data_IF_585952382368
#
_entry.id   IF_585952382368
#
_cell.length_a   1.000
_cell.length_b   1.000
_cell.length_c   1.000
_cell.angle_alpha   90.00
_cell.angle_beta   90.00
_cell.angle_gamma   90.00
#
_symmetry.space_group_name_H-M   'P 1'
#
loop_
_entity.id
_entity.type
_entity.pdbx_description
1 polymer ?
#
# COMPACT_ATOMS: atom_id res chain seq x y z
N UNK A 1 16.70 16.81 7.02
CA UNK A 1 16.55 18.13 6.45
C UNK A 1 16.30 18.03 5.14
N UNK A 2 16.47 16.92 4.48
CA UNK A 2 16.24 16.67 2.85
C UNK A 2 14.64 16.50 2.21
N UNK A 3 13.85 15.87 2.91
CA UNK A 3 12.46 15.77 2.70
C UNK A 3 11.57 16.98 2.61
N UNK A 4 12.03 18.09 3.56
CA UNK A 4 11.66 19.58 3.87
C UNK A 4 11.03 19.91 2.64
N UNK A 5 12.52 19.97 1.74
CA UNK A 5 12.75 21.13 1.08
C UNK A 5 11.92 20.04 -0.33
N UNK A 6 11.99 19.33 -0.74
CA UNK A 6 10.97 18.65 -1.48
C UNK A 6 9.60 18.78 -1.29
N UNK A 7 9.08 18.25 -0.23
CA UNK A 7 7.66 18.66 0.75
C UNK A 7 7.59 19.99 -0.14
N UNK A 8 7.95 21.49 0.28
CA UNK A 8 7.84 22.56 0.46
C UNK A 8 7.83 22.97 -0.97
N UNK A 9 8.75 22.54 -2.11
CA UNK A 9 8.59 22.96 -3.11
C UNK A 9 6.93 21.96 -4.31
N UNK A 10 7.03 21.02 -3.88
CA UNK A 10 5.54 20.16 -4.15
C UNK A 10 4.33 21.36 -3.90
N UNK A 11 3.91 21.61 -2.29
CA UNK A 11 3.20 22.69 -1.83
C UNK A 11 3.26 23.72 -2.55
N UNK A 12 3.97 24.79 -3.02
CA UNK A 12 4.39 25.55 -3.03
C UNK A 12 3.46 25.69 -4.75
N UNK A 13 4.16 24.78 -5.41
CA UNK A 13 3.43 24.63 -6.58
C UNK A 13 2.11 24.38 -7.13
N UNK A 14 1.42 23.42 -6.19
CA UNK A 14 0.22 23.33 -5.91
C UNK A 14 -0.56 24.45 -5.88
N UNK A 15 0.34 25.34 -4.25
CA UNK A 15 -0.56 26.74 -4.40
C UNK A 15 -0.45 27.76 -5.18
N UNK A 16 0.66 27.59 -6.39
CA UNK A 16 0.74 28.89 -7.62
C UNK A 16 -0.52 28.16 -8.38
N UNK A 17 -0.41 27.02 -8.49
CA UNK A 17 -1.37 25.89 -9.75
C UNK A 17 -3.08 26.61 -9.02
N UNK A 18 -2.64 26.53 -7.82
CA UNK A 18 -4.24 26.73 -7.57
C UNK A 18 -4.60 28.15 -7.61
N UNK A 19 -3.53 29.47 -7.24
CA UNK A 19 -3.72 30.60 -7.49
C UNK A 19 -4.02 31.07 -9.07
N UNK A 20 -3.17 30.70 -9.87
CA UNK A 20 -3.79 30.85 -11.35
C UNK A 20 -4.98 30.32 -11.62
N UNK A 21 -5.55 28.81 -10.97
CA UNK A 21 -6.79 28.30 -11.70
C UNK A 21 -7.98 28.90 -11.04
N UNK A 22 -7.62 30.02 -9.34
CA UNK A 22 -8.89 30.48 -9.14
C UNK A 22 -8.69 32.03 -9.92
N UNK A 23 -7.62 32.59 -10.49
CA UNK A 23 -7.43 33.53 -10.82
C UNK A 23 -8.44 33.44 -12.65
N UNK A 24 -8.29 32.33 -13.08
CA UNK A 24 -8.59 32.36 -14.26
C UNK A 24 -9.93 31.75 -14.72
N UNK A 25 -10.78 30.96 -13.60
CA UNK A 25 -12.35 31.00 -13.19
C UNK A 25 -12.47 30.46 -11.97
N UNK A 26 -12.84 30.98 -10.80
CA UNK A 26 -13.03 31.49 -9.50
C UNK A 26 -14.01 29.99 -9.58
N UNK A 27 -15.19 30.16 -10.28
CA UNK A 27 -16.08 28.60 -10.27
C UNK A 27 -15.82 27.51 -10.35
N UNK A 28 -14.97 27.73 -11.70
CA UNK A 28 -14.52 26.04 -11.62
C UNK A 28 -13.10 25.60 -10.60
N UNK A 29 -12.63 26.52 -10.06
CA UNK A 29 -12.01 26.15 -8.54
C UNK A 29 -12.78 25.51 -7.89
N UNK A 30 -13.37 26.49 -7.60
CA UNK A 30 -14.38 26.18 -6.21
C UNK A 30 -15.16 24.96 -6.65
N UNK A 31 -15.69 24.88 -7.61
CA UNK A 31 -16.05 23.31 -8.09
C UNK A 31 -15.50 22.42 -7.65
N UNK A 32 -14.01 22.44 -8.17
CA UNK A 32 -13.19 21.32 -8.00
C UNK A 32 -12.68 21.52 -6.44
N UNK A 33 -12.76 22.16 -5.96
CA UNK A 33 -11.96 22.32 -4.51
C UNK A 33 -13.16 21.48 -3.61
N UNK A 34 -14.51 21.35 -3.84
CA UNK A 34 -15.70 21.01 -3.58
C UNK A 34 -15.49 19.69 -3.76
N UNK A 35 -15.76 19.00 -4.80
CA UNK A 35 -14.99 17.92 -4.85
C UNK A 35 -13.92 17.34 -4.50
N UNK A 36 -12.91 17.72 -4.50
CA UNK A 36 -11.91 17.35 -3.58
C UNK A 36 -11.81 16.71 -2.22
N UNK A 37 -12.39 18.01 -1.49
CA UNK A 37 -13.33 18.06 -0.51
C UNK A 37 -14.14 16.70 0.39
N UNK A 38 -15.26 16.49 -0.94
CA UNK A 38 -16.11 15.43 -0.70
C UNK A 38 -15.59 13.90 -0.82
N UNK A 39 -14.10 14.07 -2.12
CA UNK A 39 -12.84 12.83 -2.11
C UNK A 39 -12.94 12.75 -0.50
N UNK A 40 -12.15 13.70 -0.53
CA UNK A 40 -11.49 13.77 0.67
C UNK A 40 -12.07 13.04 2.39
N UNK A 41 -13.43 13.53 2.13
CA UNK A 41 -14.05 13.05 3.75
C UNK A 41 -14.99 11.75 3.37
N UNK A 42 -14.95 11.11 2.40
CA UNK A 42 -15.34 9.95 2.23
C UNK A 42 -14.02 8.92 2.35
N UNK A 43 -13.11 9.33 1.99
CA UNK A 43 -11.77 8.70 2.39
C UNK A 43 -11.37 8.59 3.66
N UNK A 44 -11.49 9.77 4.61
CA UNK A 44 -11.05 10.38 5.90
C UNK A 44 -11.67 8.83 7.33
N UNK A 45 -12.75 8.62 6.93
CA UNK A 45 -13.40 7.76 8.00
C UNK A 45 -12.38 6.20 8.05
N UNK A 46 -12.41 5.54 6.78
CA UNK A 46 -11.60 4.55 6.64
C UNK A 46 -10.16 4.45 6.55
N UNK A 47 -9.83 5.40 5.92
CA UNK A 47 -8.19 5.93 6.98
C UNK A 47 -8.14 5.76 8.01
N UNK A 48 -8.58 6.33 8.95
CA UNK A 48 -8.56 6.54 10.44
C UNK A 48 -8.72 5.24 10.57
N UNK A 49 -10.05 4.54 10.42
CA UNK A 49 -9.99 3.49 11.51
C UNK A 49 -9.13 2.10 11.01
N UNK A 50 -8.44 2.22 9.70
CA UNK A 50 -7.28 1.53 9.33
C UNK A 50 -6.31 1.71 10.32
N UNK A 51 -5.81 3.33 10.59
CA UNK A 51 -4.44 4.01 11.58
C UNK A 51 -4.95 3.29 13.02
N UNK A 52 -6.00 3.67 13.09
CA UNK A 52 -6.24 3.28 14.76
C UNK A 52 -6.53 1.28 14.79
N UNK A 53 -6.65 0.70 13.85
CA UNK A 53 -6.77 -0.82 14.01
C UNK A 53 -5.09 -1.37 13.55
N UNK A 54 -4.54 -0.58 12.65
CA UNK A 54 -2.88 -1.02 12.95
C UNK A 54 -2.16 -0.70 13.86
N UNK A 55 -2.50 0.52 14.45
CA UNK A 55 -1.70 1.04 15.82
C UNK A 55 -2.19 0.11 17.02
N UNK A 56 -3.49 -0.15 17.38
CA UNK A 56 -4.10 -1.30 18.02
C UNK A 56 -3.66 -2.67 17.77
N UNK A 57 -3.15 -2.93 16.69
CA UNK A 57 -1.91 -4.40 16.45
C UNK A 57 -0.96 -4.10 16.63
N UNK A 58 -0.36 -3.10 16.53
CA UNK A 58 1.08 -2.52 16.76
C UNK A 58 1.25 -2.80 18.44
N UNK A 59 0.25 -1.96 19.06
CA UNK A 59 0.33 -2.17 20.73
C UNK A 59 0.26 -3.63 21.60
N UNK A 60 -0.78 -4.15 20.56
CA UNK A 60 -0.92 -5.56 20.98
C UNK A 60 -0.11 -6.60 20.93
N UNK A 61 0.48 -6.31 19.55
CA UNK A 61 2.03 -7.21 18.77
C UNK A 61 3.14 -6.43 19.02
N UNK A 62 3.73 -6.93 20.48
CA UNK A 62 4.93 -6.55 20.67
C UNK A 62 6.20 -6.70 18.72
N UNK A 63 6.93 -5.59 19.11
CA UNK A 63 7.73 -5.33 17.78
C UNK A 63 8.37 -6.57 17.80
N UNK A 64 8.71 -7.50 18.55
CA UNK A 64 9.57 -9.21 19.07
C UNK A 64 8.66 -10.05 18.17
N UNK A 65 7.42 -10.12 18.19
CA UNK A 65 6.41 -11.14 17.34
C UNK A 65 6.43 -10.58 15.91
N UNK A 66 5.89 -9.35 15.67
CA UNK A 66 6.63 -9.05 14.06
C UNK A 66 7.82 -9.62 13.48
N UNK A 67 8.63 -8.82 14.09
CA UNK A 67 10.21 -9.09 13.92
C UNK A 67 10.41 -11.11 13.81
N UNK A 68 10.02 -11.69 14.59
CA UNK A 68 9.90 -13.06 14.18
C UNK A 68 9.15 -13.52 13.12
N UNK A 69 8.10 -12.80 12.95
CA UNK A 69 6.96 -13.38 11.79
C UNK A 69 7.03 -13.12 10.16
N UNK A 70 7.43 -11.85 10.43
CA UNK A 70 7.73 -11.28 9.17
C UNK A 70 9.09 -9.94 9.34
N UNK A 71 9.87 -10.38 9.83
CA UNK A 71 11.32 -9.95 10.38
C UNK A 71 11.88 -10.11 8.89
N UNK A 72 12.75 -9.35 9.07
CA UNK A 72 13.99 -9.82 8.02
C UNK A 72 14.72 -11.00 8.28
N UNK A 73 14.62 -11.93 9.59
CA UNK A 73 15.11 -13.02 9.96
C UNK A 73 14.34 -14.34 9.35
N UNK A 74 12.86 -13.92 9.56
CA UNK A 74 11.77 -14.93 8.92
C UNK A 74 12.11 -16.01 7.74
N UNK A 75 12.70 -15.21 7.09
CA UNK A 75 13.17 -16.04 5.64
C UNK A 75 12.03 -15.94 4.61
N UNK A 76 12.13 -17.28 3.71
CA UNK A 76 11.19 -17.46 3.07
C UNK A 76 9.96 -17.65 3.36
N UNK A 77 9.46 -18.11 4.36
CA UNK A 77 8.57 -18.83 5.72
C UNK A 77 7.71 -16.60 5.84
N UNK A 78 8.48 -16.00 6.37
CA UNK A 78 7.62 -14.77 6.43
C UNK A 78 7.39 -14.12 5.13
N UNK A 79 7.76 -14.11 3.84
CA UNK A 79 7.62 -13.77 2.83
C UNK A 79 6.38 -14.53 2.13
N UNK A 80 6.12 -15.89 2.36
CA UNK A 80 5.16 -16.68 2.38
C UNK A 80 3.82 -16.44 2.99
N UNK A 81 4.51 -16.08 3.92
CA UNK A 81 2.71 -15.66 5.47
C UNK A 81 2.67 -13.95 4.88
N UNK A 82 3.28 -13.09 4.80
CA UNK A 82 3.20 -11.76 4.11
C UNK A 82 2.25 -11.80 2.73
N UNK A 83 2.68 -12.65 2.29
CA UNK A 83 2.10 -12.92 0.27
C UNK A 83 0.88 -13.54 0.59
N UNK A 84 0.60 -14.50 1.63
CA UNK A 84 -0.33 -15.56 1.67
C UNK A 84 -1.94 -13.72 2.29
N UNK A 85 -1.31 -13.20 3.82
CA UNK A 85 -2.14 -12.68 4.02
C UNK A 85 -2.25 -11.31 3.00
N UNK A 86 -1.38 -10.84 2.36
CA UNK A 86 -1.33 -9.45 1.11
C UNK A 86 -2.54 -9.87 0.15
N UNK A 87 -2.27 -11.35 -0.04
CA UNK A 87 -3.21 -11.38 -1.27
C UNK A 87 -5.19 -11.44 -0.94
N UNK A 88 -5.49 -11.90 0.35
CA UNK A 88 -6.55 -12.27 0.79
C UNK A 88 -7.16 -10.69 1.47
N UNK A 89 -6.19 -9.37 1.52
CA UNK A 89 -6.47 -8.63 2.08
C UNK A 89 -6.73 -7.62 1.06
N UNK A 90 -8.00 -7.29 0.26
CA UNK A 90 -8.33 -6.39 -0.65
C UNK A 90 -8.10 -5.18 0.13
N UNK A 91 -7.35 -4.39 0.63
CA UNK A 91 -7.18 -3.16 1.06
C UNK A 91 -6.80 -1.56 -0.10
N UNK A 92 -7.38 -0.51 0.03
CA UNK A 92 -7.35 0.63 -1.09
C UNK A 92 -5.54 0.96 -1.28
N UNK A 93 -4.60 1.02 -2.09
CA UNK A 93 -3.13 1.66 -2.00
C UNK A 93 -2.74 2.87 -1.12
N UNK A 94 -4.04 3.86 -0.89
CA UNK A 94 -3.74 4.79 0.21
C UNK A 94 -3.64 4.53 1.33
N UNK A 95 -4.22 3.08 1.97
CA UNK A 95 -4.23 2.47 3.16
C UNK A 95 -3.03 1.61 3.23
N UNK A 96 -3.02 1.32 2.20
CA UNK A 96 -1.70 -0.35 2.06
C UNK A 96 -0.04 0.49 2.52
N UNK A 97 -0.02 1.58 1.58
CA UNK A 97 1.29 2.19 2.05
C UNK A 97 1.72 2.97 3.44
N UNK A 98 0.76 3.52 4.40
CA UNK A 98 1.09 3.57 5.91
C UNK A 98 0.45 2.50 6.54
N UNK A 99 0.51 1.52 6.27
CA UNK A 99 0.66 0.45 6.93
C UNK A 99 1.44 -0.56 6.47
N UNK A 100 2.21 -0.16 5.40
CA UNK A 100 3.81 -1.03 4.91
C UNK A 100 4.68 -0.27 6.25
N UNK A 101 4.79 0.92 6.04
CA UNK A 101 5.72 2.00 6.79
C UNK A 101 5.37 1.81 8.30
N UNK A 102 4.45 1.79 8.84
CA UNK A 102 4.41 0.84 10.50
C UNK A 102 4.69 -0.62 10.72
N UNK A 103 4.47 -1.11 9.98
CA UNK A 103 4.98 -2.55 10.10
C UNK A 103 6.44 -2.91 9.70
N UNK A 104 6.87 -1.88 9.05
CA UNK A 104 8.52 -1.63 8.74
C UNK A 104 9.22 -1.11 10.37
N UNK A 105 8.38 0.14 10.48
CA UNK A 105 8.88 1.02 11.36
C UNK A 105 8.61 -0.83 12.96
N UNK A 106 7.69 -1.12 12.87
CA UNK A 106 7.66 -2.32 14.04
C UNK A 106 8.78 -3.55 13.79
N UNK A 107 9.56 -3.25 12.58
CA UNK A 107 10.79 -4.43 12.38
C UNK A 107 10.35 -5.28 11.88
N UNK A 108 9.03 -5.39 10.60
CA UNK A 108 9.00 -6.24 10.05
C UNK A 108 10.24 -6.22 8.59
N UNK A 109 10.49 -7.07 7.91
CA UNK A 109 11.24 -6.37 6.71
C UNK A 109 11.29 -6.46 5.41
N UNK A 110 12.27 -5.80 4.53
CA UNK A 110 12.30 -5.17 3.53
C UNK A 110 11.22 -5.81 2.65
N UNK A 111 11.83 -7.09 2.42
CA UNK A 111 11.16 -7.93 1.43
C UNK A 111 10.37 -9.19 1.69
N UNK A 112 9.50 -8.88 3.38
CA UNK A 112 8.28 -9.11 2.99
C UNK A 112 7.09 -8.16 3.15
N UNK A 113 7.26 -7.00 3.60
CA UNK A 113 6.73 -5.74 3.02
C UNK A 113 6.55 -5.56 1.82
N UNK A 114 7.36 -5.48 1.09
CA UNK A 114 7.90 -5.94 -0.74
C UNK A 114 6.54 -7.09 -0.73
N UNK A 115 6.55 -7.97 0.00
CA UNK A 115 5.80 -9.08 -0.74
C UNK A 115 4.18 -9.07 -0.41
N UNK A 116 4.41 -8.51 0.76
CA UNK A 116 2.46 -7.95 1.39
C UNK A 116 2.21 -7.35 0.23
N UNK A 117 2.94 -5.75 0.13
CA UNK A 117 2.29 -4.73 -1.33
C UNK A 117 2.06 -5.39 -2.26
N UNK A 118 2.60 -5.99 -2.76
CA UNK A 118 2.67 -6.35 -4.17
C UNK A 118 1.81 -7.45 -4.33
N UNK A 119 1.79 -8.18 -3.89
CA UNK A 119 0.28 -9.66 -3.50
C UNK A 119 -0.71 -8.94 -3.67
N UNK A 120 -0.68 -7.87 -2.51
CA UNK A 120 -2.15 -7.40 -1.92
C UNK A 120 -2.30 -6.38 -3.35
N UNK A 121 -2.00 -5.69 -4.05
CA UNK A 121 -2.21 -5.36 -5.13
C UNK A 121 -2.43 -5.92 -7.17
N UNK A 122 -1.79 -7.00 -6.84
CA UNK A 122 -1.59 -8.16 -8.15
C UNK A 122 -2.04 -9.11 -7.89
N UNK A 123 -2.53 -9.80 -6.76
CA UNK A 123 -3.20 -11.22 -6.28
C UNK A 123 -5.14 -10.82 -6.09
N UNK A 124 -5.59 -11.45 -6.85
CA UNK A 124 -7.28 -10.94 -6.87
C UNK A 124 -7.82 -11.95 -6.22
N UNK A 125 -7.60 -12.97 -4.94
CA UNK A 125 -8.04 -13.82 -4.38
C UNK A 125 -9.50 -13.61 -4.45
N UNK A 126 -9.96 -12.00 -3.60
CA UNK A 126 -11.73 -11.72 -3.50
C UNK A 126 -11.94 -11.08 -4.50
N UNK A 127 -11.55 -11.19 -5.51
CA UNK A 127 -12.00 -10.62 -6.99
C UNK A 127 -11.81 -12.12 -7.83
N UNK A 128 -11.62 -13.19 -7.79
CA UNK A 128 -11.82 -14.27 -8.29
C UNK A 128 -13.22 -14.80 -8.63
N UNK A 129 -14.40 -14.67 -7.92
CA UNK A 129 -15.72 -14.99 -8.45
C UNK A 129 -16.06 -13.76 -9.39
N UNK A 130 -15.21 -12.68 -9.53
CA UNK A 130 -15.84 -11.64 -10.39
C UNK A 130 -15.12 -11.76 -11.78
N UNK A 131 -13.75 -12.13 -11.50
CA UNK A 131 -12.72 -12.44 -13.00
C UNK A 131 -13.30 -13.74 -13.62
N UNK A 132 -13.98 -14.81 -12.16
CA UNK A 132 -14.39 -15.70 -13.47
C UNK A 132 -15.73 -15.40 -14.02
N UNK A 133 -16.50 -14.79 -13.69
CA UNK A 133 -17.85 -14.17 -14.93
C UNK A 133 -17.31 -14.01 -16.11
N UNK A 134 -16.41 -12.54 -15.82
CA UNK A 134 -15.54 -12.29 -17.57
C UNK A 134 -14.65 -13.22 -18.21
N UNK A 135 -13.74 -13.87 -17.56
CA UNK A 135 -12.58 -14.46 -18.42
C UNK A 135 -13.00 -15.83 -18.58
N UNK A 136 -13.39 -16.53 -17.68
CA UNK A 136 -13.50 -18.12 -17.33
C UNK A 136 -12.43 -17.90 -16.36
N UNK A 137 -12.56 -19.54 -15.45
CA UNK A 137 -12.01 -20.18 -14.67
C UNK A 137 -10.73 -20.45 -14.85
N UNK A 138 -10.54 -21.06 -16.07
CA UNK A 138 -8.62 -21.22 -16.29
C UNK A 138 -8.00 -19.68 -16.10
N UNK A 139 -8.52 -19.14 -16.61
CA UNK A 139 -7.95 -17.72 -17.06
C UNK A 139 -7.78 -16.81 -15.67
N UNK A 140 -8.95 -17.07 -15.08
CA UNK A 140 -9.08 -16.14 -13.60
C UNK A 140 -7.83 -16.76 -12.80
N UNK A 141 -7.74 -18.37 -12.85
CA UNK A 141 -6.94 -18.43 -12.07
C UNK A 141 -5.43 -18.54 -11.96
N UNK A 142 -5.24 -18.72 -13.77
CA UNK A 142 -3.74 -18.69 -14.15
C UNK A 142 -3.15 -16.92 -13.95
N UNK A 143 -4.03 -16.32 -14.47
CA UNK A 143 -3.40 -14.99 -13.88
C UNK A 143 -3.41 -14.94 -12.35
N UNK A 144 -4.29 -15.28 -11.27
CA UNK A 144 -3.97 -14.90 -10.12
C UNK A 144 -2.46 -15.69 -9.73
N UNK A 145 -2.18 -16.80 -10.24
CA UNK A 145 -0.85 -17.77 -9.95
C UNK A 145 0.41 -17.03 -10.30
N UNK A 146 0.05 -16.47 -11.92
CA UNK A 146 1.07 -15.55 -12.19
C UNK A 146 1.53 -14.79 -11.27
N UNK A 147 0.43 -13.96 -11.35
CA UNK A 147 0.27 -11.72 -10.55
C UNK A 147 1.03 -12.72 -9.21
N UNK A 148 1.29 -13.63 -8.46
CA UNK A 148 1.20 -14.33 -6.95
C UNK A 148 3.28 -14.80 -6.74
N UNK A 149 3.09 -15.28 -7.93
CA UNK A 149 4.74 -15.96 -8.41
C UNK A 149 5.69 -14.30 -8.98
N UNK A 150 4.81 -13.37 -9.61
CA UNK A 150 5.69 -12.27 -9.95
C UNK A 150 5.74 -11.41 -8.82
N UNK A 151 4.93 -11.24 -8.19
CA UNK A 151 4.96 -10.79 -6.80
C UNK A 151 5.72 -10.82 -5.55
N UNK A 152 6.18 -12.50 -5.78
CA UNK A 152 7.39 -12.98 -4.80
C UNK A 152 8.81 -12.14 -5.82
N UNK A 153 8.94 -12.93 -6.99
CA UNK A 153 10.05 -12.50 -7.79
C UNK A 153 10.22 -10.49 -7.74
N UNK A 154 9.28 -9.74 -7.85
CA UNK A 154 9.67 -8.35 -7.51
C UNK A 154 9.88 -7.99 -6.18
N UNK A 155 9.31 -9.10 -5.05
CA UNK A 155 9.68 -8.12 -3.69
C UNK A 155 11.23 -9.19 -3.72
N UNK A 156 11.72 -9.88 -3.95
CA UNK A 156 13.24 -10.26 -3.67
C UNK A 156 13.89 -9.51 -4.77
N UNK A 157 13.73 -9.12 -5.55
CA UNK A 157 14.11 -7.76 -6.81
C UNK A 157 14.24 -6.55 -5.69
N UNK A 158 13.46 -5.91 -4.96
CA UNK A 158 13.37 -4.80 -4.11
C UNK A 158 14.63 -5.34 -3.25
N UNK A 159 14.67 -6.49 -2.45
CA UNK A 159 15.60 -7.09 -1.55
C UNK A 159 16.97 -6.98 -2.14
N UNK A 160 17.48 -7.42 -3.19
CA UNK A 160 18.26 -7.02 -3.74
C UNK A 160 19.01 -5.93 -3.82
N UNK A 161 17.91 -4.76 -5.12
CA UNK A 161 18.41 -3.36 -5.10
C UNK A 161 18.43 -2.83 -3.63
N UNK A 162 18.05 -3.28 -2.54
CA UNK A 162 18.11 -2.74 -1.01
C UNK A 162 19.17 -3.34 -0.72
N UNK A 163 19.83 -4.28 -1.10
CA UNK A 163 21.04 -5.07 -0.58
C UNK A 163 21.15 -5.49 0.96
N UNK A 164 20.16 -6.33 1.17
CA UNK A 164 19.48 -6.65 2.62
C UNK A 164 19.63 -7.90 2.78
N UNK A 165 20.03 -8.40 1.64
CA UNK A 165 21.03 -9.68 1.77
C UNK A 165 22.30 -9.94 3.15
N UNK A 166 22.93 -9.15 3.78
CA UNK A 166 24.25 -9.21 3.77
C UNK A 166 23.77 -9.36 5.91
#
# INVERSE_FOLDING_TARGET
MGNYIFNGLIYLIAIVFLIISFIKSKQKTKQALLKAWNSFKNILPMLLGVILLVGLMLSLLDTRTISKIIGDRSGIMGVLLASAVGSVTLIPGFIAFPTAALLLQGGAGYIQIAAFVQTLMMVGIVTIPMEIRYFNTKVAVLRNVISFALSIGVAYFIGFILNVWQ
#
